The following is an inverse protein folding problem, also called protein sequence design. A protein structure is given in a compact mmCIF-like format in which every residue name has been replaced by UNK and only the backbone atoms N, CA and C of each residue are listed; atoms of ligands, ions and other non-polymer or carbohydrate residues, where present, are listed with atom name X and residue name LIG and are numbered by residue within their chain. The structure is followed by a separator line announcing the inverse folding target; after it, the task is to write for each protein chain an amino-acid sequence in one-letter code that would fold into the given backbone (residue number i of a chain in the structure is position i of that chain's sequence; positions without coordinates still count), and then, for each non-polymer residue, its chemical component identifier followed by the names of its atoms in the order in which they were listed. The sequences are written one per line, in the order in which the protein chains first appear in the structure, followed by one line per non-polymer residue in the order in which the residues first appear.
data_IF_460709582648
#
_entry.id   IF_460709582648
#
_cell.length_a   1.000
_cell.length_b   1.000
_cell.length_c   1.000
_cell.angle_alpha   90.00
_cell.angle_beta   90.00
_cell.angle_gamma   90.00
#
_symmetry.space_group_name_H-M   'P 1'
#
loop_
_entity.id
_entity.type
_entity.pdbx_description
1 polymer ?
#
# COMPACT_ATOMS: atom_id res chain seq x y z
N UNK A 1 -44.10 25.58 -40.42
CA UNK A 1 -42.97 25.20 -39.36
C UNK A 1 -42.13 26.28 -39.53
N UNK A 2 -41.35 26.50 -40.10
CA UNK A 2 -40.09 27.32 -39.97
C UNK A 2 -40.27 28.60 -39.61
N UNK A 3 -41.37 29.40 -39.49
CA UNK A 3 -41.69 30.40 -39.38
C UNK A 3 -42.09 30.79 -37.97
N UNK A 4 -42.64 29.28 -37.38
CA UNK A 4 -42.92 29.76 -35.86
C UNK A 4 -41.56 29.31 -35.19
N UNK A 5 -40.99 28.68 -35.23
CA UNK A 5 -39.51 28.05 -34.69
C UNK A 5 -38.73 29.86 -35.03
N UNK A 6 -38.56 30.46 -36.03
CA UNK A 6 -37.94 31.88 -35.96
C UNK A 6 -38.62 32.61 -35.09
N UNK A 7 -40.03 32.44 -34.86
CA UNK A 7 -40.43 33.78 -34.20
C UNK A 7 -39.78 33.01 -32.97
N UNK A 8 -39.83 32.09 -32.45
CA UNK A 8 -39.75 31.54 -30.84
C UNK A 8 -38.14 31.20 -30.77
N UNK A 9 -37.44 31.87 -31.59
CA UNK A 9 -35.54 31.44 -31.53
C UNK A 9 -35.40 32.25 -30.06
N UNK A 10 -35.60 32.93 -29.71
CA UNK A 10 -35.23 34.13 -28.74
C UNK A 10 -35.77 33.22 -27.24
N UNK A 11 -37.03 33.05 -26.97
CA UNK A 11 -37.63 32.72 -25.87
C UNK A 11 -36.92 30.87 -25.88
N UNK A 12 -36.63 30.33 -27.19
CA UNK A 12 -36.37 28.58 -26.70
C UNK A 12 -34.69 29.09 -26.31
N UNK A 13 -34.20 30.09 -27.23
CA UNK A 13 -32.66 30.01 -26.77
C UNK A 13 -32.53 29.89 -24.73
N UNK A 14 -33.22 31.41 -24.28
CA UNK A 14 -33.34 31.71 -22.90
C UNK A 14 -33.73 30.06 -22.17
N UNK A 15 -35.02 29.55 -22.35
CA UNK A 15 -35.23 28.71 -21.55
C UNK A 15 -33.92 27.53 -22.11
N UNK A 16 -33.23 27.03 -23.09
CA UNK A 16 -32.22 26.47 -22.54
C UNK A 16 -31.13 26.84 -21.91
N UNK A 17 -30.81 28.35 -21.64
CA UNK A 17 -29.61 28.47 -21.05
C UNK A 17 -29.69 28.24 -19.98
N UNK A 18 -31.36 28.93 -19.60
CA UNK A 18 -31.99 28.70 -18.43
C UNK A 18 -31.56 27.44 -17.62
N UNK A 19 -32.01 26.16 -18.10
CA UNK A 19 -32.00 24.44 -18.47
C UNK A 19 -30.51 24.13 -18.28
N UNK A 20 -29.50 24.90 -19.04
CA UNK A 20 -28.32 24.32 -18.93
C UNK A 20 -27.49 25.10 -17.67
N UNK A 21 -28.04 25.99 -17.45
CA UNK A 21 -27.44 27.07 -16.04
C UNK A 21 -28.23 25.87 -14.92
N UNK A 22 -29.22 25.30 -14.79
CA UNK A 22 -29.86 24.70 -13.83
C UNK A 22 -29.17 23.30 -13.90
N UNK A 23 -28.69 23.18 -15.14
CA UNK A 23 -28.14 21.32 -14.89
C UNK A 23 -26.66 21.54 -13.89
N UNK A 24 -26.24 22.42 -14.85
CA UNK A 24 -24.54 23.12 -14.25
C UNK A 24 -24.77 22.96 -12.54
N UNK A 25 -25.64 23.30 -12.16
CA UNK A 25 -25.68 23.56 -10.57
C UNK A 25 -25.21 22.37 -10.30
N UNK A 26 -25.80 21.55 -10.72
CA UNK A 26 -26.10 20.13 -9.74
C UNK A 26 -24.41 19.38 -9.75
N UNK A 27 -23.16 20.03 -10.83
CA UNK A 27 -21.84 19.43 -11.13
C UNK A 27 -20.91 20.49 -9.77
N UNK A 28 -21.53 21.53 -9.51
CA UNK A 28 -20.62 21.88 -8.62
C UNK A 28 -20.06 21.15 -7.38
N UNK A 29 -21.02 20.09 -7.09
CA UNK A 29 -20.05 19.18 -5.91
C UNK A 29 -20.37 17.90 -6.69
N UNK A 30 -19.28 17.72 -7.70
CA UNK A 30 -19.46 16.07 -8.58
C UNK A 30 -19.40 14.88 -7.36
N UNK A 31 -20.42 13.39 -7.19
CA UNK A 31 -20.26 12.66 -5.99
C UNK A 31 -18.41 12.53 -6.59
N UNK A 32 -18.25 12.26 -5.25
CA UNK A 32 -16.76 11.13 -4.76
C UNK A 32 -16.75 10.24 -5.74
N UNK A 33 -15.56 9.79 -6.52
CA UNK A 33 -15.27 8.83 -7.42
C UNK A 33 -15.07 7.57 -6.65
N UNK A 34 -16.27 6.55 -5.92
CA UNK A 34 -15.56 5.41 -5.23
C UNK A 34 -14.69 4.93 -6.00
N UNK A 35 -13.63 4.76 -5.36
CA UNK A 35 -12.40 4.38 -6.09
C UNK A 35 -12.03 2.47 -5.06
N UNK A 36 -12.94 2.51 -4.03
CA UNK A 36 -13.42 1.39 -3.64
C UNK A 36 -13.26 0.43 -4.68
N UNK A 37 -12.24 -0.63 -4.68
CA UNK A 37 -12.36 -1.59 -5.58
C UNK A 37 -13.98 -2.75 -5.05
N UNK A 38 -14.19 -2.85 -3.67
CA UNK A 38 -15.11 -3.78 -2.91
C UNK A 38 -16.78 -2.93 -3.34
N UNK A 39 -16.45 -1.91 -3.53
CA UNK A 39 -18.11 -1.26 -4.21
C UNK A 39 -18.33 -1.84 -5.51
N UNK A 40 -17.45 -2.14 -6.54
CA UNK A 40 -17.69 -3.18 -7.80
C UNK A 40 -18.32 -4.91 -7.66
N UNK A 41 -18.22 -5.13 -6.36
CA UNK A 41 -18.32 -6.39 -6.44
C UNK A 41 -19.86 -6.56 -6.00
N UNK A 42 -20.20 -7.38 -6.75
CA UNK A 42 -21.92 -7.49 -6.65
C UNK A 42 -22.23 -8.58 -5.18
N UNK A 43 -23.23 -8.32 -4.79
CA UNK A 43 -23.80 -8.09 -3.71
C UNK A 43 -23.92 -9.77 -2.75
N UNK A 44 -23.27 -10.84 -2.30
CA UNK A 44 -23.10 -11.92 -1.62
C UNK A 44 -23.74 -12.08 -0.63
N UNK A 45 -24.09 -13.45 -0.01
CA UNK A 45 -24.72 -13.99 0.97
C UNK A 45 -23.32 -14.09 2.58
N UNK A 46 -22.44 -13.96 1.46
CA UNK A 46 -21.12 -14.19 2.33
C UNK A 46 -20.60 -12.84 2.76
N UNK A 47 -21.12 -11.36 2.07
CA UNK A 47 -20.83 -10.34 2.70
C UNK A 47 -20.81 -9.89 3.98
N UNK A 48 -22.11 -10.31 4.68
CA UNK A 48 -22.14 -10.27 6.11
C UNK A 48 -20.72 -10.90 6.99
N UNK A 49 -20.28 -11.63 6.42
CA UNK A 49 -18.98 -12.78 6.83
C UNK A 49 -18.16 -11.26 7.26
N UNK A 50 -18.01 -11.06 6.06
CA UNK A 50 -16.77 -9.81 5.55
C UNK A 50 -17.08 -8.58 6.47
N UNK A 51 -18.26 -8.09 6.63
CA UNK A 51 -18.51 -6.71 7.44
C UNK A 51 -18.25 -7.33 9.20
N UNK A 52 -18.48 -8.49 9.09
CA UNK A 52 -18.39 -8.82 11.23
C UNK A 52 -16.73 -9.03 11.20
N UNK A 53 -15.92 -9.21 10.45
CA UNK A 53 -14.84 -9.79 9.96
C UNK A 53 -14.03 -8.08 10.20
N UNK A 54 -14.57 -7.06 9.63
CA UNK A 54 -13.82 -5.98 9.23
C UNK A 54 -14.05 -5.15 10.28
N UNK A 55 -15.50 -5.19 10.97
CA UNK A 55 -15.83 -4.92 12.01
C UNK A 55 -15.00 -4.79 13.43
N UNK A 56 -14.48 -6.21 13.63
CA UNK A 56 -13.34 -6.47 14.53
C UNK A 56 -12.43 -6.15 14.47
N UNK A 57 -11.43 -5.85 13.16
CA UNK A 57 -10.24 -5.08 12.90
C UNK A 57 -10.25 -4.13 13.12
N UNK A 58 -9.12 -3.48 14.17
CA UNK A 58 -8.52 -1.96 14.23
C UNK A 58 -7.97 -1.56 13.00
N UNK A 59 -8.28 0.01 12.48
CA UNK A 59 -7.44 0.15 11.36
C UNK A 59 -6.13 -0.14 11.27
N UNK A 60 -5.91 -1.19 10.22
CA UNK A 60 -4.82 -1.44 9.74
C UNK A 60 -3.92 -0.73 9.33
N UNK A 61 -2.87 -0.06 9.00
CA UNK A 61 -2.00 0.53 8.57
C UNK A 61 -2.01 -0.40 7.09
N UNK A 62 -2.21 0.89 5.73
CA UNK A 62 -2.24 0.09 4.20
C UNK A 62 -1.05 -0.32 4.42
N UNK A 63 -1.60 -1.89 3.78
CA UNK A 63 0.01 -2.71 3.29
C UNK A 63 0.57 -1.94 2.21
N UNK A 64 1.97 -1.88 2.32
CA UNK A 64 2.74 -0.88 1.37
C UNK A 64 4.07 -2.11 0.57
N UNK A 65 3.85 -2.81 -0.56
CA UNK A 65 4.40 -3.58 -1.27
C UNK A 65 5.55 -3.01 -1.81
N UNK A 66 7.27 -3.46 -1.68
CA UNK A 66 8.17 -3.52 -2.80
C UNK A 66 8.35 -4.59 -3.10
N UNK A 67 8.42 -4.15 -4.63
CA UNK A 67 9.09 -5.53 -5.23
C UNK A 67 10.54 -5.69 -5.43
N UNK A 68 11.92 -6.30 -5.22
CA UNK A 68 12.98 -5.91 -5.25
C UNK A 68 13.84 -6.56 -6.27
N UNK A 69 14.48 -6.34 -6.60
CA UNK A 69 14.83 -7.31 -8.16
C UNK A 69 16.20 -6.57 -8.44
N UNK A 70 17.33 -7.30 -8.76
CA UNK A 70 19.32 -7.49 -9.13
C UNK A 70 18.89 -7.58 -10.77
N UNK A 71 19.42 -6.65 -10.80
CA UNK A 71 19.56 -6.34 -12.34
C UNK A 71 20.89 -7.47 -13.40
N UNK A 72 21.69 -8.13 -12.19
CA UNK A 72 22.55 -9.30 -12.63
C UNK A 72 21.85 -10.41 -12.78
N UNK A 73 20.62 -10.63 -12.25
CA UNK A 73 19.49 -11.54 -12.64
C UNK A 73 19.65 -13.08 -11.43
N UNK A 74 20.72 -12.91 -10.22
CA UNK A 74 21.13 -13.58 -9.43
C UNK A 74 20.30 -13.69 -7.82
N UNK A 75 20.86 -14.21 -6.97
CA UNK A 75 19.64 -14.40 -5.98
C UNK A 75 19.98 -12.89 -4.74
N UNK A 76 18.19 -12.81 -5.23
CA UNK A 76 17.84 -11.55 -4.29
C UNK A 76 17.85 -11.56 -2.29
N UNK A 77 18.23 -12.84 -2.62
CA UNK A 77 18.44 -13.13 -0.98
C UNK A 77 19.86 -13.73 -0.57
N UNK A 78 21.23 -13.26 -1.55
CA UNK A 78 22.27 -13.34 -1.11
C UNK A 78 22.72 -12.47 -0.03
N UNK A 79 23.64 -12.36 0.82
CA UNK A 79 23.91 -12.02 2.16
C UNK A 79 24.24 -10.72 1.60
N UNK A 80 25.07 -10.25 0.85
CA UNK A 80 25.71 -8.94 0.46
C UNK A 80 24.12 -7.76 -0.16
N UNK A 81 23.38 -8.52 -0.93
CA UNK A 81 21.99 -8.19 -1.12
C UNK A 81 20.93 -7.55 -0.35
N UNK A 82 20.99 -8.44 0.99
CA UNK A 82 20.20 -8.25 2.30
C UNK A 82 20.85 -6.91 2.92
N UNK A 83 22.31 -6.89 3.08
CA UNK A 83 22.90 -5.49 3.72
C UNK A 83 22.41 -4.27 2.60
N UNK A 84 22.33 -4.49 0.81
CA UNK A 84 22.10 -2.99 0.22
C UNK A 84 20.61 -3.03 0.96
N UNK A 85 19.62 -4.57 1.27
CA UNK A 85 17.71 -3.63 1.32
C UNK A 85 18.11 -3.32 2.58
N UNK A 86 18.95 -3.43 3.65
CA UNK A 86 18.91 -3.16 4.85
C UNK A 86 19.13 -2.21 4.65
N UNK A 87 19.96 -1.46 4.29
CA UNK A 87 20.73 0.24 3.87
C UNK A 87 19.14 0.92 3.64
N UNK A 88 18.65 0.24 2.20
CA UNK A 88 17.59 0.86 1.67
C UNK A 88 15.95 1.04 3.05
N UNK A 89 16.29 0.01 3.63
CA UNK A 89 14.98 -0.16 4.66
C UNK A 89 15.24 1.27 5.91
N UNK A 90 16.62 0.98 5.91
CA UNK A 90 16.84 2.07 7.09
C UNK A 90 16.58 3.42 6.73
N UNK A 91 17.14 3.93 5.80
CA UNK A 91 16.78 4.99 5.01
C UNK A 91 14.70 5.60 4.44
N UNK A 92 14.49 4.42 4.31
CA UNK A 92 12.94 4.99 4.38
C UNK A 92 12.56 4.94 5.99
N UNK A 93 12.75 4.47 6.79
CA UNK A 93 12.18 4.18 7.89
C UNK A 93 12.44 5.43 8.59
N UNK A 94 13.72 5.93 8.60
CA UNK A 94 14.19 7.30 8.47
C UNK A 94 13.28 8.41 8.13
N UNK A 95 12.77 8.60 7.00
CA UNK A 95 12.52 9.62 6.00
C UNK A 95 11.11 9.39 6.45
N UNK A 96 10.10 8.29 6.65
CA UNK A 96 9.25 7.93 7.20
C UNK A 96 8.97 8.19 8.94
N UNK A 97 10.08 8.50 9.35
CA UNK A 97 10.11 9.35 11.14
C UNK A 97 9.90 10.33 10.67
N UNK A 98 10.43 11.82 9.58
CA UNK A 98 10.78 12.29 9.44
C UNK A 98 8.90 13.17 8.85
N UNK A 99 8.31 12.40 8.07
CA UNK A 99 6.70 12.47 7.80
C UNK A 99 6.27 12.53 8.56
N UNK A 100 5.83 11.70 9.50
CA UNK A 100 4.66 11.55 10.74
C UNK A 100 4.50 9.98 11.02
N UNK A 101 5.89 9.26 10.88
CA UNK A 101 6.28 8.08 11.17
C UNK A 101 4.93 7.33 10.51
N UNK A 102 5.17 7.31 9.27
CA UNK A 102 4.41 6.69 8.21
C UNK A 102 4.33 5.04 7.99
N UNK A 103 5.51 4.80 8.58
CA UNK A 103 5.74 2.74 8.48
C UNK A 103 5.46 2.88 10.05
N UNK A 104 4.84 1.56 10.19
CA UNK A 104 4.09 1.42 11.93
C UNK A 104 4.99 0.33 12.02
N UNK A 105 5.13 -1.05 11.24
CA UNK A 105 6.03 -2.06 11.06
C UNK A 105 6.40 -2.89 9.59
N UNK A 106 7.54 -3.40 9.46
CA UNK A 106 8.30 -4.02 8.05
C UNK A 106 8.20 -5.76 8.65
N UNK A 107 7.79 -6.34 7.33
CA UNK A 107 8.28 -7.76 7.21
C UNK A 107 9.00 -7.71 5.70
N UNK A 108 10.12 -7.06 6.28
CA UNK A 108 10.97 -6.94 4.74
C UNK A 108 12.49 -8.36 5.22
N UNK A 109 12.56 -8.70 4.13
CA UNK A 109 13.22 -9.51 4.33
C UNK A 109 14.30 -9.24 5.61
N UNK A 110 15.47 -8.00 5.15
CA UNK A 110 16.66 -7.54 6.42
C UNK A 110 15.47 -7.35 7.70
N UNK A 111 14.18 -6.88 7.66
CA UNK A 111 13.54 -6.70 9.09
C UNK A 111 13.43 -7.99 9.51
N UNK A 112 13.02 -8.91 9.30
CA UNK A 112 12.61 -10.46 9.52
C UNK A 112 13.79 -10.51 10.02
N UNK A 113 15.02 -10.97 9.38
CA UNK A 113 16.49 -10.97 10.07
C UNK A 113 16.86 -10.33 11.07
N UNK A 114 16.72 -9.08 11.28
CA UNK A 114 17.21 -8.40 12.09
C UNK A 114 16.00 -8.35 13.85
N UNK A 115 14.90 -9.06 13.38
CA UNK A 115 13.56 -9.38 14.43
C UNK A 115 14.16 -10.91 15.20
N UNK A 116 15.01 -11.96 14.22
CA UNK A 116 15.25 -12.59 14.35
C UNK A 116 17.04 -12.89 14.96
N UNK A 117 17.50 -11.70 14.41
CA UNK A 117 18.65 -11.58 15.52
C UNK A 117 18.33 -10.70 17.08
N UNK A 118 17.42 -9.75 16.97
CA UNK A 118 17.00 -9.12 18.09
C UNK A 118 16.63 -10.32 19.15
N UNK A 119 15.76 -11.55 18.61
CA UNK A 119 14.76 -12.02 19.26
C UNK A 119 15.52 -13.37 19.98
N UNK A 120 17.20 -13.47 19.45
CA UNK A 120 18.66 -13.90 19.49
C UNK A 120 18.80 -13.49 20.74
N UNK A 121 19.72 -14.32 22.05
CA UNK A 121 20.68 -13.41 22.40
C UNK A 121 22.21 -13.10 22.32
N UNK A 122 22.12 -12.74 20.98
CA UNK A 122 23.20 -12.18 19.83
C UNK A 122 22.64 -10.66 19.87
N UNK A 123 23.87 -9.87 20.16
CA UNK A 123 23.62 -8.28 20.05
C UNK A 123 24.48 -7.77 19.04
N UNK A 124 23.87 -6.66 18.22
CA UNK A 124 23.85 -6.48 16.85
C UNK A 124 23.23 -6.22 15.49
N UNK A 125 24.09 -6.01 14.17
CA UNK A 125 23.10 -5.18 13.11
C UNK A 125 23.59 -6.43 12.22
N UNK A 126 22.55 -6.44 11.19
CA UNK A 126 23.10 -7.55 10.14
C UNK A 126 24.69 -7.25 9.25
N UNK A 127 24.77 -6.14 9.48
CA UNK A 127 26.20 -5.59 8.85
C UNK A 127 27.56 -6.28 9.84
N UNK A 128 26.84 -6.93 11.02
CA UNK A 128 28.09 -7.31 11.98
C UNK A 128 28.61 -8.56 10.99
N UNK A 129 27.86 -9.55 10.23
CA UNK A 129 28.31 -10.34 9.61
C UNK A 129 28.58 -10.39 8.39
N UNK A 130 29.44 -11.50 7.88
CA UNK A 130 30.18 -11.54 6.82
C UNK A 130 29.01 -12.62 5.52
N UNK A 131 28.30 -13.41 6.48
CA UNK A 131 27.71 -14.60 5.52
C UNK A 131 26.23 -15.00 6.00
N UNK A 132 25.58 -16.12 5.57
CA UNK A 132 24.22 -16.53 5.81
C UNK A 132 24.82 -17.74 7.24
N UNK A 133 26.06 -17.88 6.97
CA UNK A 133 26.70 -19.33 7.76
C UNK A 133 27.03 -18.52 9.18
N UNK A 134 27.41 -16.99 9.03
CA UNK A 134 27.76 -16.59 10.29
C UNK A 134 26.59 -16.03 11.54
N UNK A 135 25.71 -15.55 10.29
CA UNK A 135 24.36 -15.11 10.80
C UNK A 135 23.72 -16.36 11.63
N UNK A 136 23.79 -17.55 10.87
CA UNK A 136 22.71 -18.69 11.52
C UNK A 136 23.64 -19.32 12.59
N UNK A 137 25.33 -18.85 12.69
CA UNK A 137 25.48 -19.34 13.96
C UNK A 137 25.19 -19.01 15.32
N UNK A 138 25.56 -17.58 14.93
CA UNK A 138 24.37 -16.52 16.17
C UNK A 138 23.04 -17.02 16.52
N UNK A 139 22.05 -16.85 15.86
CA UNK A 139 20.80 -17.05 15.53
C UNK A 139 20.28 -18.29 15.96
N UNK A 140 20.88 -19.54 15.60
CA UNK A 140 20.64 -20.84 16.29
C UNK A 140 20.95 -21.56 16.93
N UNK A 141 20.35 -22.23 17.83
CA UNK A 141 21.17 -22.79 19.14
C UNK A 141 21.91 -23.75 18.23
N UNK A 142 23.25 -24.15 18.79
CA UNK A 142 24.01 -25.10 18.86
C UNK A 142 23.68 -26.37 18.92
N UNK A 143 22.85 -26.77 19.39
CA UNK A 143 21.68 -28.24 20.04
C UNK A 143 20.98 -28.40 18.19
N UNK A 144 20.41 -27.68 17.62
CA UNK A 144 19.55 -27.45 15.92
C UNK A 144 20.04 -28.31 15.15
N UNK A 145 19.65 -29.55 14.40
CA UNK A 145 20.34 -30.31 13.37
C UNK A 145 19.06 -30.30 12.50
N UNK A 146 19.44 -29.70 11.22
CA UNK A 146 18.91 -29.49 10.18
C UNK A 146 19.37 -31.12 9.77
N UNK A 147 18.00 -31.70 9.68
CA UNK A 147 18.27 -32.91 9.11
C UNK A 147 17.21 -33.14 7.67
#
# INVERSE_FOLDING_TARGET
MANLLERATLPILIITILMTAGFAIGFIDPPSFNTDLTTFVPEDENDVIIETVDAQLTETGLPFYTHITRDDGGNVLSWDSILIQENALYELENQSSMQSNLIISNISAPGILQLALDESDASGTLSDYDSWGSFLNETVDESTTCT
#
